data_IF_324872478618
#
_entry.id   IF_324872478618
#
_cell.length_a   1.000
_cell.length_b   1.000
_cell.length_c   1.000
_cell.angle_alpha   90.00
_cell.angle_beta   90.00
_cell.angle_gamma   90.00
#
_symmetry.space_group_name_H-M   'P 1'
#
loop_
_entity.id
_entity.type
_entity.pdbx_description
1 polymer ?
#
# COMPACT_ATOMS: atom_id res chain seq x y z
N UNK A 1 -2.52 19.77 -6.60
CA UNK A 1 -3.18 18.79 -5.58
C UNK A 1 -1.59 18.71 -4.54
N UNK A 2 -1.80 18.12 -3.54
CA UNK A 2 -0.87 18.16 -2.54
C UNK A 2 -0.52 16.15 -2.48
N UNK A 3 0.40 15.78 -2.62
CA UNK A 3 1.84 14.68 -2.39
C UNK A 3 0.22 13.63 -1.90
N UNK A 4 -0.13 14.07 -0.46
CA UNK A 4 -1.17 13.77 0.30
C UNK A 4 -2.42 12.78 -0.42
N UNK A 5 -3.15 14.57 -0.51
CA UNK A 5 -4.17 14.10 -1.91
C UNK A 5 -4.00 13.13 -2.75
N UNK A 6 -2.93 13.30 -3.62
CA UNK A 6 -2.85 12.28 -4.93
C UNK A 6 -2.49 10.82 -4.63
N UNK A 7 -1.88 10.56 -3.50
CA UNK A 7 -1.89 9.47 -2.60
C UNK A 7 -3.25 8.74 -2.19
N UNK A 8 -4.03 9.27 -1.97
CA UNK A 8 -5.33 8.81 -1.12
C UNK A 8 -6.17 8.47 -2.79
N UNK A 9 -6.69 9.07 -3.53
CA UNK A 9 -6.91 9.35 -4.73
C UNK A 9 -6.81 7.62 -5.72
N UNK A 10 -4.94 7.61 -5.07
CA UNK A 10 -4.79 6.58 -5.95
C UNK A 10 -4.71 5.14 -5.19
N UNK A 11 -4.60 5.03 -3.97
CA UNK A 11 -5.03 4.49 -2.79
C UNK A 11 -6.68 3.74 -3.36
N UNK A 12 -7.62 4.62 -2.88
CA UNK A 12 -8.70 4.61 -3.00
C UNK A 12 -9.26 3.88 -4.82
N UNK A 13 -8.85 4.02 -5.68
CA UNK A 13 -9.11 3.90 -6.68
C UNK A 13 -8.55 2.32 -6.87
N UNK A 14 -7.09 2.34 -6.68
CA UNK A 14 -6.59 0.71 -6.26
C UNK A 14 -7.45 -0.02 -5.77
N UNK A 15 -7.76 0.06 -4.31
CA UNK A 15 -8.55 -0.26 -3.31
C UNK A 15 -9.46 -0.75 -4.24
N UNK A 16 -10.86 -0.08 -4.61
CA UNK A 16 -12.00 -0.04 -5.72
C UNK A 16 -11.92 -1.27 -6.77
N UNK A 17 -10.82 -0.81 -7.12
CA UNK A 17 -10.22 -2.30 -8.52
C UNK A 17 -10.38 -3.66 -7.59
N UNK A 18 -9.59 -3.63 -6.74
CA UNK A 18 -9.22 -4.79 -6.22
C UNK A 18 -9.78 -5.67 -5.90
N UNK A 19 -10.84 -4.64 -4.77
CA UNK A 19 -11.73 -5.37 -4.08
C UNK A 19 -13.03 -5.78 -4.87
N UNK A 20 -13.28 -5.35 -6.12
CA UNK A 20 -14.00 -6.32 -7.23
C UNK A 20 -13.58 -7.98 -7.70
N UNK A 21 -12.23 -8.03 -7.41
CA UNK A 21 -11.81 -9.62 -8.01
C UNK A 21 -12.85 -10.71 -7.22
N UNK A 22 -13.01 -11.46 -8.34
CA UNK A 22 -13.86 -12.36 -7.32
C UNK A 22 -13.09 -13.73 -6.70
N UNK A 23 -12.85 -14.36 -5.59
CA UNK A 23 -12.40 -15.41 -5.06
C UNK A 23 -10.97 -15.07 -4.66
N UNK A 24 -10.81 -13.94 -4.11
CA UNK A 24 -9.71 -12.97 -3.34
C UNK A 24 -8.74 -13.95 -2.48
N UNK A 25 -7.51 -14.39 -3.46
CA UNK A 25 -6.03 -15.47 -2.46
C UNK A 25 -5.67 -14.19 -1.26
N UNK A 26 -5.20 -14.97 -0.24
CA UNK A 26 -4.68 -14.11 0.98
C UNK A 26 -3.48 -13.32 0.57
N UNK A 27 -3.07 -13.49 -0.09
CA UNK A 27 -2.21 -12.38 -0.50
C UNK A 27 -2.51 -11.34 -1.42
N UNK A 28 -3.87 -11.19 -1.97
CA UNK A 28 -5.03 -10.13 -2.49
C UNK A 28 -5.42 -9.49 -1.21
N UNK A 29 -5.98 -9.95 -0.33
CA UNK A 29 -6.91 -10.05 0.88
C UNK A 29 -5.73 -8.55 1.58
N UNK A 30 -4.63 -9.32 1.68
CA UNK A 30 -3.55 -8.87 2.99
C UNK A 30 -3.43 -7.19 1.66
N UNK A 31 -2.70 -6.99 0.84
CA UNK A 31 -2.83 -6.06 -0.07
C UNK A 31 -4.04 -4.96 -0.06
N UNK A 32 -5.38 -5.43 0.14
CA UNK A 32 -6.44 -4.68 0.06
C UNK A 32 -6.44 -3.77 2.03
N UNK A 33 -6.17 -4.94 2.52
CA UNK A 33 -5.96 -4.35 4.27
C UNK A 33 -5.33 -3.26 4.30
N UNK A 34 -4.12 -3.59 3.55
CA UNK A 34 -2.43 -2.51 3.80
C UNK A 34 -3.34 -1.42 3.13
N UNK A 35 -3.41 -1.43 2.02
CA UNK A 35 -4.34 -0.28 0.85
C UNK A 35 -5.48 0.78 2.59
N UNK A 36 -6.38 0.09 2.82
CA UNK A 36 -7.38 0.19 3.97
C UNK A 36 -6.31 0.75 4.80
N UNK A 37 -5.30 0.44 5.61
CA UNK A 37 -4.82 0.86 6.53
C UNK A 37 -3.73 2.12 6.11
N UNK A 38 -3.09 2.17 4.78
CA UNK A 38 -2.65 3.37 4.98
C UNK A 38 -3.73 4.37 4.47
N UNK A 39 -4.55 4.48 3.76
CA UNK A 39 -5.73 5.47 3.25
C UNK A 39 -5.93 6.39 4.64
N UNK A 40 -6.63 5.31 5.69
CA UNK A 40 -6.83 6.20 6.92
C UNK A 40 -5.66 6.33 8.07
N UNK A 41 -4.38 6.42 7.53
CA UNK A 41 -3.40 6.78 8.22
C UNK A 41 -2.50 7.99 7.31
N UNK A 42 -2.71 8.44 6.38
CA UNK A 42 -1.51 9.18 5.33
C UNK A 42 -1.39 10.52 5.99
N UNK A 43 -2.51 10.95 6.01
CA UNK A 43 -2.80 12.40 6.38
C UNK A 43 -1.98 12.67 7.78
N UNK A 44 -1.83 11.45 8.73
CA UNK A 44 -1.13 11.63 10.57
C UNK A 44 0.09 11.54 10.54
N UNK A 45 0.73 10.96 9.35
CA UNK A 45 2.20 9.95 9.47
C UNK A 45 3.17 11.12 9.16
N UNK A 46 4.09 11.20 10.37
CA UNK A 46 5.27 12.26 9.77
C UNK A 46 5.75 12.09 8.20
N UNK A 47 5.61 11.43 7.74
CA UNK A 47 6.26 11.23 6.65
C UNK A 47 5.72 10.23 5.66
N UNK A 48 4.57 10.87 4.90
CA UNK A 48 3.62 10.36 3.88
C UNK A 48 4.45 9.71 3.05
N UNK A 49 5.26 9.94 2.34
CA UNK A 49 5.96 9.97 1.12
C UNK A 49 6.70 8.44 1.41
N UNK A 50 7.17 8.51 2.20
CA UNK A 50 8.07 7.14 2.83
C UNK A 50 7.21 5.85 3.36
N UNK A 51 5.50 6.55 3.76
CA UNK A 51 4.67 5.52 4.12
C UNK A 51 3.76 4.39 2.81
N UNK A 52 3.88 5.49 1.63
CA UNK A 52 3.38 5.70 0.38
C UNK A 52 4.77 4.54 -0.23
N UNK A 53 5.65 4.84 -0.11
CA UNK A 53 7.29 3.99 -0.79
C UNK A 53 6.81 2.60 -0.04
N UNK A 54 6.41 2.20 1.21
CA UNK A 54 6.28 0.90 1.90
C UNK A 54 5.50 0.04 1.21
N UNK A 55 4.06 1.02 0.95
CA UNK A 55 3.07 0.38 0.58
C UNK A 55 3.04 -0.09 -1.15
N UNK A 56 4.11 0.77 -1.71
CA UNK A 56 4.60 0.11 -2.94
C UNK A 56 5.34 -1.34 -2.99
N UNK A 57 6.51 -1.23 -1.95
CA UNK A 57 7.25 -2.24 -1.99
C UNK A 57 6.56 -3.83 -1.47
N UNK A 58 5.48 -3.51 -0.36
CA UNK A 58 4.64 -4.28 -0.40
C UNK A 58 3.78 -5.23 -0.93
N UNK A 59 3.20 -3.96 -1.62
CA UNK A 59 2.63 -4.64 -3.08
C UNK A 59 2.82 -5.53 -4.21
N UNK A 60 4.41 -5.27 -4.53
CA UNK A 60 5.17 -5.80 -5.22
C UNK A 60 5.87 -7.10 -4.75
N UNK A 61 5.93 -7.40 -2.95
CA UNK A 61 6.75 -8.24 -2.53
C UNK A 61 5.52 -9.37 -2.65
N UNK A 62 3.83 -8.82 -1.58
CA UNK A 62 2.90 -10.17 -1.71
C UNK A 62 2.60 -10.31 -2.82
N UNK A 63 2.31 -9.38 -4.40
CA UNK A 63 2.00 -9.75 -5.30
C UNK A 63 2.80 -10.81 -6.06
N UNK A 64 4.29 -10.86 -5.77
CA UNK A 64 5.40 -11.86 -6.40
C UNK A 64 4.60 -13.16 -5.35
N UNK A 65 4.62 -13.02 -4.03
CA UNK A 65 4.38 -14.28 -3.40
C UNK A 65 2.89 -15.00 -3.82
N UNK A 66 2.07 -14.24 -3.65
CA UNK A 66 0.30 -14.66 -4.48
C UNK A 66 0.41 -15.12 -5.88
N UNK A 67 1.77 -14.79 -6.78
CA UNK A 67 1.46 -14.93 -8.11
C UNK A 67 0.09 -14.15 -8.83
N UNK A 68 0.14 -13.20 -7.60
CA UNK A 68 -1.22 -12.14 -8.68
C UNK A 68 -0.78 -11.17 -10.17
N UNK A 69 -1.66 -11.09 -11.12
CA UNK A 69 -1.04 -10.64 -12.39
C UNK A 69 -2.35 -9.13 -11.58
N UNK A 70 -1.49 -7.72 -12.28
CA UNK A 70 -1.94 -6.69 -12.25
C UNK A 70 -2.51 -6.43 -13.86
N UNK A 71 -3.03 -6.10 -14.09
CA UNK A 71 -3.60 -5.44 -15.29
C UNK A 71 -2.66 -3.77 -15.91
N UNK A 72 -2.69 -3.54 -16.98
CA UNK A 72 -2.12 -2.56 -17.17
C UNK A 72 -2.65 -1.21 -16.48
N UNK A 73 -3.62 -0.96 -16.12
CA UNK A 73 -4.67 -0.08 -15.58
C UNK A 73 -4.29 0.07 -13.90
N UNK A 74 -3.98 -1.29 -13.12
CA UNK A 74 -3.95 -1.39 -11.74
C UNK A 74 -2.44 -1.18 -12.17
N UNK A 75 -1.53 -1.58 -12.43
CA UNK A 75 -0.33 -1.49 -12.68
C UNK A 75 -0.09 -0.04 -12.63
N UNK A 76 -0.52 1.19 -13.53
CA UNK A 76 -0.47 2.61 -13.65
C UNK A 76 -0.65 2.62 -12.23
N UNK A 77 -1.57 2.53 -11.91
CA UNK A 77 -1.80 3.10 -10.20
C UNK A 77 -0.59 2.63 -9.05
N UNK A 78 -0.30 1.89 -9.20
CA UNK A 78 0.95 1.48 -8.50
C UNK A 78 2.23 1.76 -8.97
N UNK A 79 2.37 2.46 -9.74
CA UNK A 79 3.64 2.79 -10.90
C UNK A 79 3.52 4.59 -9.98
N UNK A 80 2.52 5.07 -10.30
CA UNK A 80 1.87 6.48 -9.90
C UNK A 80 2.00 7.01 -8.35
N UNK A 81 2.08 6.25 -7.35
CA UNK A 81 2.20 5.63 -5.90
C UNK A 81 3.79 5.41 -6.11
N UNK A 82 4.25 4.75 -6.57
CA UNK A 82 6.12 4.65 -6.72
C UNK A 82 6.92 5.53 -7.00
N UNK A 83 5.81 7.31 -8.20
CA UNK A 83 6.89 8.23 -8.17
C UNK A 83 5.88 9.22 -7.24
N UNK A 84 5.15 8.99 -6.40
CA UNK A 84 5.03 9.84 -5.04
C UNK A 84 6.22 9.16 -4.05
N UNK A 85 5.77 7.66 -3.77
CA UNK A 85 7.07 7.38 -2.96
C UNK A 85 8.65 7.54 -2.45
N UNK A 86 9.25 7.95 -4.21
CA UNK A 86 10.30 8.00 -4.48
C UNK A 86 10.51 9.72 -3.95
N UNK A 87 9.84 10.21 -3.96
CA UNK A 87 10.19 11.48 -3.52
C UNK A 87 10.82 11.79 -1.90
N UNK A 88 10.52 10.61 -1.28
CA UNK A 88 11.11 10.54 -0.43
C UNK A 88 12.44 9.81 0.36
N UNK A 89 13.40 10.10 -1.14
CA UNK A 89 14.70 10.33 -1.50
C UNK A 89 15.40 10.01 -0.14
N UNK A 90 16.12 9.22 -0.74
CA UNK A 90 18.02 8.50 -0.12
C UNK A 90 18.16 8.89 1.68
N UNK A 91 16.84 9.18 2.74
CA UNK A 91 17.48 8.93 3.96
C UNK A 91 17.27 7.80 4.49
N UNK A 92 18.27 6.51 3.84
CA UNK A 92 19.36 5.73 4.47
C UNK A 92 18.82 4.14 5.39
N UNK A 93 17.54 4.32 5.32
CA UNK A 93 17.16 3.02 6.19
C UNK A 93 15.74 2.11 5.62
N UNK A 94 15.44 2.01 4.31
CA UNK A 94 14.74 0.62 4.27
C UNK A 94 15.41 -0.44 3.79
N UNK A 95 15.83 -1.35 5.39
CA UNK A 95 15.89 -2.81 4.79
C UNK A 95 14.88 -3.03 5.61
N UNK A 96 13.65 -3.17 5.40
CA UNK A 96 12.67 -3.42 6.55
C UNK A 96 12.22 -4.79 5.28
N UNK A 97 11.66 -5.73 5.98
CA UNK A 97 10.81 -6.98 5.44
C UNK A 97 9.70 -6.66 4.71
N UNK A 98 9.99 -6.43 3.23
CA UNK A 98 9.08 -5.77 2.53
C UNK A 98 7.59 -6.34 2.41
N UNK A 99 7.77 -7.98 3.10
CA UNK A 99 6.16 -8.37 3.16
C UNK A 99 5.45 -8.29 4.52
N UNK A 100 6.44 -7.88 4.96
CA UNK A 100 5.39 -7.94 6.50
C UNK A 100 4.29 -7.23 6.98
N UNK A 101 3.09 -7.18 7.21
CA UNK A 101 2.08 -6.82 6.96
C UNK A 101 1.54 -5.64 8.19
N UNK A 102 2.40 -6.22 9.69
CA UNK A 102 2.53 -5.48 10.92
C UNK A 102 3.20 -4.14 10.60
N UNK A 103 4.36 -3.82 9.58
CA UNK A 103 4.19 -2.55 9.85
C UNK A 103 3.70 -1.19 9.60
N UNK A 104 1.84 -1.65 9.51
CA UNK A 104 1.35 -1.15 8.92
C UNK A 104 0.73 -0.96 10.10
N UNK A 105 0.75 -1.08 11.02
CA UNK A 105 -0.42 -1.11 12.36
C UNK A 105 0.59 -0.94 13.70
N UNK A 106 -0.68 -0.41 14.70
CA UNK A 106 -0.17 0.03 16.10
C UNK A 106 -1.06 -0.62 16.57
N UNK A 107 -0.71 -1.47 17.98
CA UNK A 107 -1.57 -1.50 18.61
C UNK A 107 -2.78 -0.56 19.43
N UNK A 108 -2.48 1.06 19.30
CA UNK A 108 -3.49 2.09 19.30
C UNK A 108 -4.12 2.44 17.71
N UNK A 109 -4.03 1.79 16.95
CA UNK A 109 -4.74 1.99 15.44
C UNK A 109 -6.47 1.26 15.57
N UNK A 110 -7.10 2.12 15.56
CA UNK A 110 -8.36 1.78 15.81
C UNK A 110 -8.80 0.31 14.69
N UNK A 111 -8.36 0.57 13.22
CA UNK A 111 -8.17 -0.67 12.65
C UNK A 111 -7.61 -1.44 12.94
N UNK A 112 -7.93 -2.81 13.35
CA UNK A 112 -6.88 -3.30 13.92
C UNK A 112 -6.43 -4.88 12.75
N UNK A 113 -5.01 -5.44 12.73
CA UNK A 113 -4.93 -5.77 11.76
C UNK A 113 -5.96 -7.05 11.51
N UNK A 114 -6.40 -7.44 10.11
CA UNK A 114 -7.05 -8.81 10.13
C UNK A 114 -6.24 -9.87 10.00
N UNK A 115 -6.48 -11.01 10.48
CA UNK A 115 -5.69 -12.54 10.10
C UNK A 115 -6.48 -13.26 9.10
N UNK A 116 -5.38 -13.19 7.95
CA UNK A 116 -5.90 -13.60 6.44
C UNK A 116 -4.84 -14.59 6.59
#
# INVERSE_FOLDING_TARGET
MSDITKSKELIHDLYNKLSKRSDPSNELLDILDVLYQVYLKIDTVNNPEAYVQRLVNYIYSVGLKGRLYFPEDENRLIAELGIVGQKAGLNGLYKANYGDKSQFYSYFDENKMPRS
#
